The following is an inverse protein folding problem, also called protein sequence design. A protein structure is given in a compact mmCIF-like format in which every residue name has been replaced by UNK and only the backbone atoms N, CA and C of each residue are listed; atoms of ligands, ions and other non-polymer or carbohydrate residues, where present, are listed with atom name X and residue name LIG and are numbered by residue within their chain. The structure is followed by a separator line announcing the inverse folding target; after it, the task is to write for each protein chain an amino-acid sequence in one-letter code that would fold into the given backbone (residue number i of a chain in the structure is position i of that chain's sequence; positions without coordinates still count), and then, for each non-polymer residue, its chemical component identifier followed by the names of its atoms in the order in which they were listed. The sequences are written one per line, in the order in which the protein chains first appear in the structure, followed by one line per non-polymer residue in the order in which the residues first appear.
data_IF_753698868837
#
_entry.id   IF_753698868837
#
_cell.length_a   1.000
_cell.length_b   1.000
_cell.length_c   1.000
_cell.angle_alpha   90.00
_cell.angle_beta   90.00
_cell.angle_gamma   90.00
#
_symmetry.space_group_name_H-M   'P 1'
#
loop_
_entity.id
_entity.type
_entity.pdbx_description
1 polymer ?
#
# COMPACT_ATOMS: atom_id res chain seq x y z
N UNK A 1 -4.10 7.41 -34.17
CA UNK A 1 -2.66 7.75 -34.07
C UNK A 1 -2.31 7.12 -32.79
N UNK A 2 -1.62 6.35 -33.00
CA UNK A 2 -0.75 5.02 -32.18
C UNK A 2 -0.76 5.79 -30.78
N UNK A 3 -1.82 6.28 -29.97
CA UNK A 3 -2.32 5.65 -28.08
C UNK A 3 -1.51 4.99 -27.60
N UNK A 4 -1.09 3.58 -27.80
CA UNK A 4 0.28 2.69 -27.06
C UNK A 4 1.52 3.42 -27.26
N UNK A 5 2.43 4.22 -27.78
CA UNK A 5 3.47 4.30 -27.46
C UNK A 5 4.01 5.47 -26.95
N UNK A 6 3.17 6.39 -26.72
CA UNK A 6 3.73 7.43 -25.90
C UNK A 6 3.34 7.20 -24.16
N UNK A 7 2.10 6.25 -23.95
CA UNK A 7 1.84 5.72 -23.12
C UNK A 7 3.11 4.57 -22.29
N UNK A 8 3.22 4.09 -23.41
CA UNK A 8 4.63 3.07 -23.37
C UNK A 8 5.82 3.39 -22.71
N UNK A 9 6.20 5.02 -23.70
CA UNK A 9 7.42 5.81 -23.61
C UNK A 9 7.46 6.13 -21.97
N UNK A 10 6.53 6.63 -21.55
CA UNK A 10 6.09 7.76 -20.00
C UNK A 10 6.38 6.59 -18.97
N UNK A 11 5.95 5.03 -19.18
CA UNK A 11 5.73 4.26 -18.48
C UNK A 11 6.96 3.38 -18.80
N UNK A 12 7.89 3.88 -19.62
CA UNK A 12 9.10 3.07 -19.93
C UNK A 12 9.94 3.76 -19.63
N UNK A 13 9.89 5.12 -18.98
CA UNK A 13 10.98 5.84 -18.38
C UNK A 13 11.10 5.83 -16.94
N UNK A 14 9.86 5.64 -16.49
CA UNK A 14 9.62 5.19 -15.21
C UNK A 14 9.86 4.38 -14.93
N UNK A 15 9.54 3.03 -15.92
CA UNK A 15 10.36 1.89 -15.47
C UNK A 15 11.55 2.00 -16.33
N UNK A 16 12.28 2.60 -17.15
CA UNK A 16 13.95 3.17 -17.01
C UNK A 16 14.80 3.00 -15.86
N UNK A 17 14.20 3.98 -15.13
CA UNK A 17 14.19 4.21 -13.69
C UNK A 17 14.68 3.09 -13.02
N UNK A 18 13.33 1.88 -13.02
CA UNK A 18 13.17 0.92 -12.44
C UNK A 18 13.89 -0.16 -13.00
N UNK A 19 14.15 -0.35 -14.59
CA UNK A 19 15.09 -1.29 -15.48
C UNK A 19 16.08 -1.39 -15.62
N UNK A 20 16.92 -0.27 -15.21
CA UNK A 20 18.16 -0.05 -14.67
C UNK A 20 18.03 -1.06 -13.61
N UNK A 21 17.51 -1.35 -13.03
CA UNK A 21 17.37 -2.24 -11.64
C UNK A 21 17.14 -3.68 -12.62
N UNK A 22 16.27 -3.75 -13.63
CA UNK A 22 15.93 -5.25 -14.51
C UNK A 22 17.65 -5.59 -14.31
N UNK A 23 17.96 -5.14 -15.76
CA UNK A 23 18.84 -5.03 -16.49
C UNK A 23 20.77 -5.48 -15.74
N UNK A 24 20.68 -4.75 -14.25
CA UNK A 24 21.53 -5.44 -13.40
C UNK A 24 21.60 -6.75 -12.47
N UNK A 25 20.14 -6.86 -12.20
CA UNK A 25 19.77 -8.00 -11.25
C UNK A 25 19.55 -9.11 -12.59
N UNK A 26 19.69 -9.18 -14.12
CA UNK A 26 19.90 -10.51 -14.66
C UNK A 26 21.38 -10.58 -14.88
N UNK A 27 22.64 -9.62 -15.30
CA UNK A 27 23.60 -9.58 -14.69
C UNK A 27 24.27 -11.04 -14.16
N UNK A 28 23.90 -9.49 -12.58
CA UNK A 28 24.45 -10.64 -11.68
C UNK A 28 24.19 -12.21 -10.80
N UNK A 29 23.16 -12.54 -11.64
CA UNK A 29 22.28 -14.03 -11.31
C UNK A 29 23.61 -14.90 -12.24
N UNK A 30 24.02 -14.01 -13.37
CA UNK A 30 25.33 -15.44 -14.24
C UNK A 30 26.56 -15.31 -13.50
N UNK A 31 27.02 -14.64 -12.07
CA UNK A 31 28.29 -14.65 -11.66
C UNK A 31 28.36 -15.61 -10.01
N UNK A 32 27.53 -16.20 -9.76
CA UNK A 32 27.25 -17.34 -8.72
C UNK A 32 26.96 -18.66 -8.43
N UNK A 33 27.44 -19.12 -10.29
CA UNK A 33 27.65 -20.45 -10.01
C UNK A 33 28.83 -20.71 -10.76
N UNK A 34 29.75 -21.29 -10.04
CA UNK A 34 31.06 -22.20 -10.35
C UNK A 34 30.85 -23.57 -11.34
N UNK A 35 30.97 -23.98 -12.15
CA UNK A 35 30.54 -25.03 -13.10
C UNK A 35 31.13 -26.45 -12.43
N UNK A 36 29.62 -26.70 -11.75
CA UNK A 36 30.35 -28.35 -11.57
C UNK A 36 30.06 -29.35 -13.14
N UNK A 37 31.20 -29.85 -13.06
CA UNK A 37 30.78 -30.79 -14.42
C UNK A 37 30.28 -32.35 -14.55
N UNK A 38 29.86 -32.65 -15.00
CA UNK A 38 29.21 -33.88 -15.16
C UNK A 38 28.17 -34.51 -16.11
N UNK A 39 28.79 -35.34 -16.93
CA UNK A 39 28.24 -35.87 -18.62
C UNK A 39 27.04 -36.74 -18.58
N UNK A 40 27.05 -36.29 -19.74
CA UNK A 40 25.99 -37.66 -20.48
C UNK A 40 24.57 -37.79 -20.53
N UNK A 41 23.66 -37.29 -22.01
CA UNK A 41 23.01 -37.88 -22.79
C UNK A 41 22.27 -37.81 -23.46
N UNK A 42 22.48 -38.60 -24.89
CA UNK A 42 22.13 -38.23 -26.01
C UNK A 42 20.92 -38.17 -26.70
N UNK A 43 20.89 -37.40 -27.53
CA UNK A 43 20.24 -37.33 -28.99
C UNK A 43 19.05 -37.57 -29.02
N UNK A 44 17.82 -36.76 -29.48
CA UNK A 44 17.38 -37.10 -30.61
C UNK A 44 15.88 -36.28 -30.71
N UNK A 45 15.81 -35.69 -32.25
CA UNK A 45 14.28 -35.31 -32.53
C UNK A 45 14.06 -34.08 -32.68
N UNK A 46 14.05 -33.03 -33.86
CA UNK A 46 13.77 -33.10 -34.84
C UNK A 46 12.36 -31.94 -35.01
N UNK A 47 12.80 -30.77 -35.92
CA UNK A 47 12.24 -29.66 -36.34
C UNK A 47 10.34 -30.22 -36.91
N UNK A 48 9.47 -29.73 -36.59
CA UNK A 48 8.42 -29.36 -37.53
C UNK A 48 7.74 -28.38 -37.23
N UNK A 49 7.80 -27.01 -38.50
CA UNK A 49 7.22 -25.93 -38.55
C UNK A 49 5.77 -26.28 -39.27
N UNK A 50 4.57 -25.84 -38.83
CA UNK A 50 3.86 -25.46 -39.38
C UNK A 50 2.87 -24.27 -39.09
N UNK A 51 2.49 -23.42 -39.68
CA UNK A 51 1.90 -22.47 -40.19
C UNK A 51 0.04 -22.33 -40.24
N UNK A 52 -0.85 -22.13 -39.53
CA UNK A 52 -1.95 -22.18 -39.53
C UNK A 52 -2.57 -20.75 -39.55
N UNK A 53 -3.40 -19.92 -39.95
CA UNK A 53 -4.10 -19.80 -40.74
C UNK A 53 -4.74 -19.14 -39.72
N UNK A 54 -5.29 -17.64 -39.85
CA UNK A 54 -6.63 -16.81 -39.60
C UNK A 54 -7.69 -17.02 -40.24
N UNK A 55 -8.65 -17.14 -39.91
CA UNK A 55 -9.97 -17.35 -40.27
C UNK A 55 -11.07 -16.30 -39.20
N UNK A 56 -12.15 -15.86 -39.86
CA UNK A 56 -13.02 -14.76 -39.27
C UNK A 56 -13.98 -15.19 -38.15
N UNK A 57 -14.24 -14.81 -37.27
CA UNK A 57 -15.52 -15.07 -36.48
C UNK A 57 -15.97 -13.82 -36.11
N UNK A 58 -17.58 -14.26 -37.52
CA UNK A 58 -18.52 -13.17 -37.26
C UNK A 58 -19.57 -13.19 -36.35
N UNK A 59 -19.64 -12.78 -35.32
CA UNK A 59 -20.77 -12.39 -34.14
C UNK A 59 -21.59 -12.21 -34.72
N UNK A 60 -22.82 -12.89 -34.35
CA UNK A 60 -24.27 -13.23 -34.69
C UNK A 60 -24.99 -12.75 -33.32
N UNK A 61 -25.68 -11.36 -32.86
CA UNK A 61 -26.38 -11.54 -31.96
C UNK A 61 -27.79 -11.64 -32.25
N UNK A 62 -28.60 -12.55 -31.47
CA UNK A 62 -29.63 -12.87 -30.99
C UNK A 62 -30.72 -11.58 -30.27
N UNK A 63 -31.42 -11.00 -30.81
CA UNK A 63 -32.44 -9.94 -30.37
C UNK A 63 -33.51 -11.40 -29.38
N UNK A 64 -33.71 -10.75 -28.03
CA UNK A 64 -34.88 -11.61 -27.56
C UNK A 64 -35.65 -10.39 -26.57
N UNK A 65 -36.36 -9.71 -26.76
CA UNK A 65 -37.44 -9.77 -26.27
C UNK A 65 -38.25 -9.83 -25.43
N UNK A 66 -38.57 -9.51 -24.13
CA UNK A 66 -39.15 -10.78 -22.78
C UNK A 66 -39.35 -9.32 -21.95
N UNK A 67 -40.79 -9.08 -22.05
CA UNK A 67 -41.41 -8.29 -20.72
C UNK A 67 -41.75 -8.73 -19.66
N UNK A 68 -41.38 -8.57 -18.19
CA UNK A 68 -41.29 -9.09 -17.15
C UNK A 68 -42.47 -8.28 -16.40
N UNK A 69 -43.26 -8.52 -15.94
CA UNK A 69 -44.59 -7.93 -15.01
C UNK A 69 -44.13 -7.70 -13.89
N UNK A 70 -44.30 -6.81 -13.04
CA UNK A 70 -44.32 -6.74 -11.57
C UNK A 70 -45.05 -6.56 -10.47
N UNK A 71 -45.75 -7.15 -10.10
CA UNK A 71 -46.75 -7.40 -9.32
C UNK A 71 -46.46 -5.62 -8.23
N UNK A 72 -46.93 -5.07 -8.08
CA UNK A 72 -47.11 -3.92 -7.00
C UNK A 72 -47.31 -4.56 -5.37
N UNK A 73 -46.64 -4.16 -4.32
CA UNK A 73 -46.80 -4.71 -2.76
C UNK A 73 -46.78 -3.51 -1.62
N UNK A 74 -48.13 -3.44 -1.87
CA UNK A 74 -49.11 -2.82 -1.03
C UNK A 74 -48.37 -2.90 0.34
N UNK A 75 -48.61 -1.41 1.09
CA UNK A 75 -47.70 -0.85 2.12
C UNK A 75 -49.21 -0.33 3.01
N UNK A 76 -49.67 -1.22 4.03
CA UNK A 76 -50.39 -1.03 5.04
C UNK A 76 -50.49 -1.79 6.25
N UNK A 77 -49.84 -1.53 7.32
CA UNK A 77 -50.08 -1.75 8.76
C UNK A 77 -49.67 -0.52 9.95
N UNK A 78 -50.22 0.20 10.35
CA UNK A 78 -49.94 0.96 11.52
C UNK A 78 -50.82 -0.22 12.68
N UNK A 79 -50.01 -0.24 13.89
CA UNK A 79 -50.22 -0.49 14.92
C UNK A 79 -49.29 0.21 16.31
N UNK A 80 -50.29 0.88 16.58
CA UNK A 80 -50.27 1.61 17.54
C UNK A 80 -50.13 0.55 19.29
N UNK A 81 -49.25 0.86 19.98
CA UNK A 81 -49.27 0.37 21.47
C UNK A 81 -48.61 0.86 22.57
N UNK A 82 -49.52 1.81 23.00
CA UNK A 82 -49.95 2.33 24.19
C UNK A 82 -49.45 1.23 25.91
N UNK A 83 -48.82 0.94 26.46
CA UNK A 83 -48.71 1.03 27.79
C UNK A 83 -47.54 0.89 28.15
N UNK A 84 -47.08 1.39 29.87
CA UNK A 84 -47.93 1.50 31.25
C UNK A 84 -46.69 1.32 31.87
N UNK A 85 -46.77 2.19 32.47
CA UNK A 85 -45.35 2.69 33.68
C UNK A 85 -46.17 1.72 34.72
N UNK A 86 -44.81 0.71 35.32
CA UNK A 86 -45.03 0.06 36.56
C UNK A 86 -43.56 -0.17 36.81
N UNK A 87 -43.59 0.39 38.27
CA UNK A 87 -42.50 0.13 39.32
C UNK A 87 -41.33 -1.28 38.70
N UNK A 88 -40.39 -0.98 39.79
CA UNK A 88 -39.53 -1.99 40.21
C UNK A 88 -38.32 -1.91 40.86
N UNK A 89 -37.64 -2.92 42.11
CA UNK A 89 -37.48 -2.33 42.92
C UNK A 89 -35.59 -2.19 43.16
N UNK A 90 -35.32 -1.24 43.63
CA UNK A 90 -33.96 -0.88 43.94
C UNK A 90 -33.37 -2.94 44.94
N UNK A 91 -32.44 -2.91 44.24
CA UNK A 91 -31.93 -3.60 45.22
C UNK A 91 -30.36 -3.73 45.23
N UNK A 92 -30.11 -3.78 46.59
CA UNK A 92 -28.86 -3.78 47.14
C UNK A 92 -28.06 -4.66 46.82
N UNK A 93 -27.08 -3.82 46.48
CA UNK A 93 -25.56 -4.49 46.08
C UNK A 93 -24.63 -5.09 47.65
N UNK A 94 -24.70 -6.30 48.19
CA UNK A 94 -24.07 -6.68 49.38
C UNK A 94 -22.35 -6.83 49.18
N UNK A 95 -21.83 -6.54 49.76
CA UNK A 95 -19.94 -6.32 49.55
C UNK A 95 -19.40 -7.42 50.15
N UNK A 96 -19.09 -8.16 49.19
CA UNK A 96 -18.24 -9.68 49.17
C UNK A 96 -16.97 -9.33 49.23
N UNK A 97 -16.38 -9.34 50.54
CA UNK A 97 -14.94 -9.47 51.25
C UNK A 97 -14.17 -9.97 50.12
N UNK A 98 -12.80 -10.16 49.40
CA UNK A 98 -12.07 -10.86 48.62
C UNK A 98 -10.77 -10.78 49.67
N UNK A 99 -10.53 -12.28 49.92
CA UNK A 99 -9.14 -12.61 50.80
C UNK A 99 -8.09 -11.91 49.73
N UNK A 100 -6.85 -11.66 50.56
CA UNK A 100 -5.80 -11.53 50.02
C UNK A 100 -4.39 -12.31 49.68
N UNK A 101 -4.24 -12.26 48.48
CA UNK A 101 -3.06 -13.23 48.07
C UNK A 101 -1.60 -12.55 48.62
N UNK A 102 -0.69 -13.59 48.95
CA UNK A 102 0.20 -12.65 49.26
C UNK A 102 1.33 -12.59 48.12
N UNK A 103 1.97 -12.00 48.26
CA UNK A 103 2.93 -12.19 46.70
C UNK A 103 4.75 -12.95 46.72
N UNK A 104 4.30 -13.55 45.79
CA UNK A 104 5.54 -14.05 45.54
C UNK A 104 6.83 -13.42 44.79
N UNK A 105 7.58 -13.59 45.66
CA UNK A 105 8.93 -13.37 45.71
C UNK A 105 9.32 -13.14 44.39
N UNK A 106 9.66 -12.27 43.50
CA UNK A 106 10.39 -11.86 42.30
C UNK A 106 12.03 -11.91 42.63
N UNK A 107 12.66 -12.99 42.00
CA UNK A 107 14.57 -12.81 42.08
C UNK A 107 14.75 -11.83 41.07
N UNK A 108 15.54 -10.86 41.38
CA UNK A 108 16.42 -10.16 40.66
C UNK A 108 17.99 -11.08 40.29
N UNK A 109 18.45 -11.14 39.64
CA UNK A 109 19.27 -11.94 38.59
C UNK A 109 19.01 -11.76 37.17
N UNK A 110 18.91 -10.56 37.03
CA UNK A 110 19.00 -10.21 35.41
C UNK A 110 19.77 -9.04 34.84
N UNK A 111 20.70 -8.42 35.44
CA UNK A 111 21.64 -7.80 35.06
C UNK A 111 22.89 -7.88 34.23
N UNK A 112 23.30 -9.38 34.10
CA UNK A 112 24.29 -9.57 32.87
C UNK A 112 23.83 -9.50 31.65
N UNK A 113 22.80 -8.99 31.23
CA UNK A 113 21.93 -9.57 29.87
C UNK A 113 21.88 -8.40 29.30
N UNK A 114 22.03 -7.35 30.15
CA UNK A 114 22.07 -5.17 29.09
C UNK A 114 23.42 -5.57 28.61
N UNK A 115 24.30 -6.25 29.00
CA UNK A 115 26.02 -5.62 28.54
C UNK A 115 25.97 -6.32 27.09
N UNK A 116 25.58 -7.23 26.62
CA UNK A 116 26.01 -8.06 25.85
C UNK A 116 25.00 -7.52 24.26
N UNK A 117 23.72 -6.95 24.62
CA UNK A 117 23.16 -7.03 23.69
C UNK A 117 23.31 -5.29 23.14
N UNK A 118 24.38 -4.45 23.95
CA UNK A 118 24.54 -3.15 23.68
C UNK A 118 25.95 -3.27 22.77
N UNK A 119 26.60 -4.51 22.57
CA UNK A 119 27.75 -3.99 21.81
C UNK A 119 27.11 -5.17 20.16
N UNK A 120 26.13 -5.37 20.24
CA UNK A 120 25.18 -6.01 19.06
C UNK A 120 24.98 -4.89 18.07
N UNK A 121 24.44 -3.84 18.65
CA UNK A 121 23.94 -2.39 18.21
C UNK A 121 24.64 -1.79 17.30
N UNK A 122 26.45 -1.91 17.15
CA UNK A 122 26.83 -1.47 15.81
C UNK A 122 27.38 -1.75 14.78
N UNK A 123 26.70 -2.89 14.65
CA UNK A 123 26.96 -3.58 13.13
C UNK A 123 26.63 -2.65 12.07
N UNK A 124 27.30 -2.01 11.45
CA UNK A 124 27.42 -1.25 9.98
C UNK A 124 26.84 -2.18 8.83
N UNK A 125 25.34 -1.50 9.04
CA UNK A 125 25.35 -2.42 8.19
C UNK A 125 25.73 -2.13 6.67
N UNK A 126 26.55 -3.33 5.88
CA UNK A 126 26.63 -3.12 4.70
C UNK A 126 25.57 -3.46 3.23
N UNK A 127 25.96 -1.99 2.76
CA UNK A 127 25.34 -1.78 1.43
C UNK A 127 25.49 -2.68 0.69
N UNK A 128 24.79 -3.35 -0.66
CA UNK A 128 25.22 -3.59 -1.69
C UNK A 128 25.73 -2.88 -2.18
N UNK A 129 26.70 -3.35 -3.68
CA UNK A 129 26.91 -2.40 -4.75
C UNK A 129 25.60 -1.57 -5.24
N UNK A 130 24.69 -2.40 -5.82
CA UNK A 130 23.26 -1.82 -5.98
C UNK A 130 22.68 -0.39 -4.85
N UNK A 131 22.95 -0.68 -3.80
CA UNK A 131 22.49 0.27 -2.74
C UNK A 131 23.42 1.83 -3.03
N UNK A 132 24.57 1.43 -3.01
CA UNK A 132 25.50 2.23 -2.90
C UNK A 132 25.19 3.12 -4.00
N UNK A 133 25.20 2.88 -5.19
CA UNK A 133 25.01 3.64 -6.46
C UNK A 133 23.83 4.49 -6.36
N UNK A 134 22.37 4.21 -6.31
CA UNK A 134 21.00 4.17 -6.00
C UNK A 134 21.15 5.69 -4.91
N UNK A 135 21.50 5.10 -3.48
CA UNK A 135 22.21 6.07 -2.56
C UNK A 135 23.07 7.51 -3.07
N UNK A 136 24.32 7.46 -3.74
CA UNK A 136 24.70 8.01 -4.48
C UNK A 136 24.27 9.01 -5.55
N UNK A 137 23.22 8.28 -6.27
CA UNK A 137 22.34 8.89 -7.09
C UNK A 137 22.11 10.65 -7.18
N UNK A 138 21.05 11.02 -5.84
CA UNK A 138 20.71 12.58 -5.36
C UNK A 138 22.29 13.37 -5.57
N UNK A 139 23.04 12.71 -4.57
CA UNK A 139 24.48 13.55 -4.56
C UNK A 139 24.78 14.44 -6.05
N UNK A 140 25.32 13.20 -6.63
CA UNK A 140 25.63 12.48 -7.92
C UNK A 140 24.40 13.90 -8.61
N UNK A 141 23.46 13.55 -8.92
CA UNK A 141 22.29 14.33 -9.31
C UNK A 141 22.55 15.92 -8.97
N UNK A 142 22.45 16.14 -8.05
CA UNK A 142 22.20 17.28 -7.18
C UNK A 142 23.69 18.37 -8.18
N UNK A 143 24.91 17.58 -7.88
CA UNK A 143 26.62 18.20 -8.04
C UNK A 143 26.39 18.43 -9.74
N UNK A 144 25.75 17.68 -10.51
CA UNK A 144 25.71 18.30 -12.07
C UNK A 144 24.55 19.26 -11.90
N UNK A 145 23.46 19.55 -11.59
CA UNK A 145 22.24 20.99 -11.78
C UNK A 145 23.32 21.57 -11.36
N UNK A 146 23.95 21.52 -10.27
CA UNK A 146 24.56 22.96 -9.30
C UNK A 146 25.88 23.09 -10.44
N UNK A 147 26.45 22.48 -11.35
CA UNK A 147 27.43 22.83 -12.20
C UNK A 147 26.86 23.15 -13.28
N UNK A 148 26.05 22.79 -14.32
CA UNK A 148 25.39 22.87 -15.22
C UNK A 148 23.85 22.34 -15.20
N UNK A 149 22.84 23.81 -14.79
CA UNK A 149 21.67 22.98 -14.89
C UNK A 149 20.77 23.33 -16.10
N UNK A 150 21.55 23.38 -16.84
CA UNK A 150 20.80 23.21 -18.41
C UNK A 150 20.36 21.73 -18.74
N UNK A 151 20.82 21.18 -18.84
CA UNK A 151 20.94 19.41 -19.51
C UNK A 151 19.68 19.01 -18.77
N UNK A 152 19.34 19.11 -17.33
CA UNK A 152 18.27 18.43 -16.78
C UNK A 152 16.65 19.35 -16.68
N UNK A 153 16.85 20.82 -16.83
CA UNK A 153 16.13 21.63 -17.26
C UNK A 153 15.33 21.10 -18.63
N UNK A 154 16.10 21.62 -19.78
CA UNK A 154 15.83 21.19 -21.16
C UNK A 154 15.06 19.42 -20.92
N UNK A 155 15.21 18.66 -20.14
CA UNK A 155 15.04 17.54 -20.09
C UNK A 155 13.51 17.64 -19.45
N UNK A 156 13.22 18.06 -18.34
CA UNK A 156 11.90 18.51 -17.93
C UNK A 156 11.38 19.46 -18.45
N UNK A 157 12.01 20.33 -19.62
CA UNK A 157 11.08 21.23 -20.21
C UNK A 157 10.59 19.98 -21.54
N UNK A 158 11.31 19.41 -21.93
CA UNK A 158 10.85 18.26 -23.03
C UNK A 158 9.48 17.40 -22.47
N UNK A 159 9.75 16.87 -21.53
CA UNK A 159 8.55 15.83 -20.79
C UNK A 159 7.75 16.85 -20.53
N UNK A 160 7.64 17.76 -19.84
CA UNK A 160 6.47 18.71 -20.04
C UNK A 160 5.77 19.17 -20.78
N UNK A 161 6.42 19.49 -22.38
CA UNK A 161 5.96 19.92 -23.32
C UNK A 161 5.15 18.50 -24.44
N UNK A 162 5.81 17.55 -24.02
CA UNK A 162 4.99 15.68 -24.19
C UNK A 162 3.57 16.07 -23.52
N UNK A 163 3.83 16.25 -21.85
CA UNK A 163 2.79 16.13 -21.62
C UNK A 163 1.26 16.96 -21.61
N UNK A 164 2.00 18.52 -22.05
CA UNK A 164 0.90 19.85 -22.33
C UNK A 164 0.50 19.38 -23.31
N UNK A 165 1.15 19.04 -24.51
CA UNK A 165 0.58 19.09 -25.80
C UNK A 165 -0.59 17.41 -25.67
N UNK A 166 -0.35 16.84 -24.64
CA UNK A 166 -1.68 15.53 -24.67
C UNK A 166 -3.01 16.25 -24.07
N UNK A 167 -3.99 16.11 -25.57
CA UNK A 167 -5.57 16.26 -25.15
C UNK A 167 -5.77 16.45 -23.42
N UNK A 168 -5.28 14.71 -23.07
CA UNK A 168 -5.97 14.23 -21.84
C UNK A 168 -5.38 14.78 -20.98
N UNK A 169 -4.15 15.49 -21.28
CA UNK A 169 -3.37 16.38 -19.73
C UNK A 169 -4.50 17.59 -19.64
N UNK A 170 -4.90 18.36 -20.61
CA UNK A 170 -5.92 19.30 -20.40
C UNK A 170 -7.08 18.96 -19.63
N UNK A 171 -8.03 17.95 -19.44
CA UNK A 171 -9.14 17.53 -18.66
C UNK A 171 -8.65 17.45 -17.30
N UNK A 172 -9.81 18.33 -16.56
CA UNK A 172 -10.15 18.55 -15.23
C UNK A 172 -9.30 17.28 -14.60
N UNK A 173 -9.39 16.18 -14.19
CA UNK A 173 -9.48 14.99 -13.71
C UNK A 173 -8.07 14.10 -14.07
N UNK A 174 -7.18 15.05 -14.99
CA UNK A 174 -6.03 14.15 -15.12
C UNK A 174 -4.58 14.13 -14.29
N UNK A 175 -5.18 14.73 -13.23
CA UNK A 175 -3.77 14.65 -11.97
C UNK A 175 -4.51 13.48 -11.13
N UNK A 176 -5.71 13.24 -10.90
CA UNK A 176 -6.49 12.53 -10.04
C UNK A 176 -6.24 11.07 -11.34
N UNK A 177 -6.69 11.07 -12.31
CA UNK A 177 -6.26 9.67 -12.80
C UNK A 177 -4.72 9.13 -13.06
N UNK A 178 -3.66 10.00 -12.79
CA UNK A 178 -2.50 9.87 -12.91
C UNK A 178 -2.42 8.95 -11.39
N UNK A 179 -3.00 9.88 -10.46
CA UNK A 179 -2.76 9.33 -9.19
C UNK A 179 -3.16 7.63 -8.81
N UNK A 180 -4.49 7.63 -10.14
CA UNK A 180 -5.27 5.97 -9.90
C UNK A 180 -4.13 4.86 -10.75
N UNK A 181 -3.51 5.77 -11.88
CA UNK A 181 -2.61 4.93 -12.36
C UNK A 181 -1.39 4.19 -11.61
N UNK A 182 -1.19 5.41 -10.81
CA UNK A 182 -0.16 5.16 -10.15
C UNK A 182 -0.67 4.00 -9.22
N UNK A 183 -1.38 3.96 -8.41
CA UNK A 183 -1.90 3.09 -7.40
C UNK A 183 -1.62 1.60 -8.18
N UNK A 184 -2.50 1.84 -9.15
CA UNK A 184 -2.56 0.62 -10.63
C UNK A 184 -1.42 0.30 -10.56
N UNK A 185 -0.21 0.55 -11.52
CA UNK A 185 0.50 0.30 -11.50
C UNK A 185 1.25 -0.46 -10.73
N UNK A 186 1.73 0.64 -9.19
CA UNK A 186 2.15 -0.04 -8.20
C UNK A 186 1.85 -1.76 -7.20
N UNK A 187 0.50 -1.58 -7.43
CA UNK A 187 0.02 -2.89 -6.91
C UNK A 187 -0.17 -3.95 -7.81
N UNK A 188 -0.28 -3.89 -9.49
CA UNK A 188 0.36 -4.70 -9.94
C UNK A 188 1.72 -5.57 -9.98
N UNK A 189 2.85 -4.22 -9.80
CA UNK A 189 4.36 -4.52 -9.28
C UNK A 189 4.06 -5.18 -8.78
N UNK A 190 3.99 -4.81 -7.50
CA UNK A 190 4.47 -5.79 -5.90
C UNK A 190 3.16 -6.84 -5.81
N UNK A 191 2.21 -7.07 -6.81
CA UNK A 191 1.40 -8.54 -6.74
C UNK A 191 2.16 -9.81 -7.58
N UNK A 192 2.72 -8.97 -8.51
CA UNK A 192 3.44 -9.68 -9.48
C UNK A 192 4.84 -10.33 -9.04
N UNK A 193 5.54 -9.48 -8.22
CA UNK A 193 6.62 -9.65 -8.08
C UNK A 193 7.27 -11.38 -7.33
N UNK A 194 6.32 -12.07 -6.96
CA UNK A 194 6.66 -13.69 -6.18
C UNK A 194 6.62 -14.31 -8.08
N UNK A 195 6.03 -13.92 -9.31
CA UNK A 195 6.38 -14.78 -10.25
C UNK A 195 7.64 -14.22 -10.75
N UNK A 196 7.93 -12.88 -10.83
CA UNK A 196 9.41 -12.77 -10.86
C UNK A 196 10.96 -13.52 -10.38
N UNK A 197 10.39 -13.32 -9.06
CA UNK A 197 11.47 -13.88 -8.42
C UNK A 197 11.51 -15.45 -7.87
N UNK A 198 10.68 -16.46 -8.15
CA UNK A 198 10.25 -17.13 -7.99
C UNK A 198 10.11 -17.65 -6.79
N UNK A 199 9.55 -18.99 -6.20
CA UNK A 199 9.16 -19.18 -5.17
C UNK A 199 9.97 -18.82 -3.40
N UNK A 200 11.26 -19.15 -3.56
CA UNK A 200 12.12 -19.30 -2.94
C UNK A 200 12.79 -18.03 -2.19
N UNK A 201 13.06 -17.43 -3.33
CA UNK A 201 13.01 -15.96 -2.88
C UNK A 201 12.53 -14.68 -2.86
N UNK A 202 10.84 -15.38 -2.85
CA UNK A 202 9.34 -14.90 -2.98
C UNK A 202 9.52 -15.03 -0.96
N UNK A 203 9.34 -16.17 -0.34
CA UNK A 203 9.14 -16.28 0.69
C UNK A 203 10.34 -15.97 1.54
N UNK A 204 11.75 -16.02 0.82
CA UNK A 204 13.00 -15.10 2.32
C UNK A 204 12.54 -13.94 1.81
N UNK A 205 11.98 -13.15 1.14
CA UNK A 205 11.77 -12.04 0.93
C UNK A 205 10.58 -11.34 1.70
N UNK A 206 9.86 -12.52 2.32
CA UNK A 206 8.29 -12.06 2.71
C UNK A 206 8.40 -11.69 4.18
N UNK A 207 7.40 -10.91 4.74
CA UNK A 207 7.59 -11.13 6.43
C UNK A 207 7.44 -11.95 7.27
N UNK A 208 6.39 -13.22 6.49
CA UNK A 208 5.51 -14.46 6.82
C UNK A 208 6.37 -15.50 6.99
N UNK A 209 7.53 -15.45 5.30
CA UNK A 209 8.36 -16.41 4.97
C UNK A 209 7.41 -17.30 3.78
N UNK A 210 6.08 -16.92 3.65
CA UNK A 210 4.98 -17.14 2.56
C UNK A 210 5.23 -16.70 1.55
N UNK A 211 4.54 -17.54 0.32
CA UNK A 211 3.75 -16.67 -0.96
C UNK A 211 2.70 -15.64 -0.41
N UNK A 212 2.40 -15.07 -1.43
CA UNK A 212 1.70 -14.00 -1.42
C UNK A 212 0.35 -14.67 -1.55
N UNK A 213 -0.87 -14.06 -0.47
CA UNK A 213 -1.88 -14.87 -0.27
C UNK A 213 -2.83 -14.13 -1.29
N UNK A 214 -3.66 -14.62 -2.38
CA UNK A 214 -4.25 -14.12 -3.49
C UNK A 214 -3.87 -13.02 -4.04
N UNK A 215 -2.63 -13.35 -4.68
CA UNK A 215 -2.02 -11.40 -4.75
C UNK A 215 -2.95 -10.59 -6.24
N UNK A 216 -3.61 -11.66 -7.09
CA UNK A 216 -4.85 -10.97 -8.16
C UNK A 216 -6.08 -10.53 -7.62
N UNK A 217 -6.55 -11.24 -6.88
CA UNK A 217 -8.02 -11.09 -6.10
C UNK A 217 -8.43 -10.53 -6.78
N UNK A 218 -8.13 -9.03 -6.78
CA UNK A 218 -8.79 -8.00 -7.48
C UNK A 218 -8.94 -8.11 -9.14
N UNK A 219 -8.33 -8.65 -9.24
CA UNK A 219 -8.29 -8.91 -11.38
C UNK A 219 -9.37 -10.23 -11.27
N UNK A 220 -10.03 -10.78 -10.46
CA UNK A 220 -10.95 -11.67 -10.58
C UNK A 220 -12.15 -11.21 -10.79
N UNK A 221 -13.15 -11.59 -11.36
CA UNK A 221 -14.88 -10.84 -11.96
C UNK A 221 -15.65 -10.30 -10.78
N UNK A 222 -15.47 -11.45 -9.83
CA UNK A 222 -16.26 -11.50 -8.36
C UNK A 222 -15.44 -10.93 -7.69
N UNK A 223 -14.39 -10.38 -8.05
CA UNK A 223 -13.85 -9.16 -6.52
C UNK A 223 -13.31 -7.61 -7.69
N UNK A 224 -13.92 -7.42 -8.41
CA UNK A 224 -13.68 -5.75 -9.25
C UNK A 224 -14.08 -4.91 -8.91
N UNK A 225 -15.29 -5.20 -7.40
CA UNK A 225 -15.47 -4.22 -6.28
C UNK A 225 -13.97 -3.57 -5.29
N UNK A 226 -13.24 -4.51 -5.57
CA UNK A 226 -11.87 -4.14 -4.63
C UNK A 226 -10.92 -3.01 -5.12
N UNK A 227 -11.22 -3.01 -6.89
CA UNK A 227 -10.48 -1.57 -7.02
C UNK A 227 -11.24 -0.91 -7.42
N UNK A 228 -12.60 -1.27 -8.47
CA UNK A 228 -13.71 -0.20 -9.16
C UNK A 228 -14.25 0.47 -7.90
N UNK A 229 -14.31 0.41 -6.42
CA UNK A 229 -15.07 0.79 -5.75
C UNK A 229 -14.45 2.28 -4.99
N UNK A 230 -13.28 2.03 -4.87
CA UNK A 230 -11.97 3.04 -4.51
C UNK A 230 -11.94 3.75 -5.40
N UNK A 231 -11.60 3.74 -6.69
CA UNK A 231 -11.32 4.16 -7.90
C UNK A 231 -12.50 5.18 -8.00
N UNK A 232 -13.90 4.60 -7.92
CA UNK A 232 -15.10 5.76 -8.60
C UNK A 232 -15.41 6.06 -7.49
N UNK A 233 -15.24 6.06 -6.46
CA UNK A 233 -15.43 7.33 -5.22
C UNK A 233 -14.16 8.05 -5.31
N UNK A 234 -12.87 8.18 -5.53
CA UNK A 234 -11.96 9.17 -5.74
C UNK A 234 -12.19 9.62 -6.48
N UNK A 235 -12.60 9.40 -7.99
CA UNK A 235 -12.68 9.88 -8.87
C UNK A 235 -13.78 10.89 -9.05
N UNK A 236 -15.02 10.17 -8.64
CA UNK A 236 -16.27 10.76 -8.59
C UNK A 236 -16.10 11.95 -7.53
N UNK A 237 -15.52 12.10 -6.93
CA UNK A 237 -15.22 12.88 -5.28
C UNK A 237 -14.22 14.22 -6.34
N UNK A 238 -13.72 13.73 -6.43
CA UNK A 238 -12.90 14.77 -7.15
C UNK A 238 -13.58 15.27 -8.08
N UNK A 239 -14.50 14.83 -9.45
CA UNK A 239 -14.97 15.28 -10.58
C UNK A 239 -15.94 16.34 -9.89
N UNK A 240 -17.03 15.57 -8.88
CA UNK A 240 -17.82 16.12 -8.14
C UNK A 240 -17.20 18.06 -7.54
N UNK A 241 -16.38 17.91 -6.77
CA UNK A 241 -14.97 18.90 -6.06
C UNK A 241 -14.86 19.97 -7.81
N UNK A 242 -14.51 19.29 -8.32
CA UNK A 242 -14.09 20.49 -9.42
C UNK A 242 -15.27 20.71 -10.75
N UNK A 243 -16.58 20.19 -10.62
CA UNK A 243 -17.43 20.98 -11.13
C UNK A 243 -18.05 21.44 -10.30
N UNK A 244 -18.29 21.69 -8.51
CA UNK A 244 -19.04 22.10 -8.29
C UNK A 244 -18.12 22.96 -7.10
N UNK A 245 -17.35 23.02 -6.68
CA UNK A 245 -16.94 23.70 -5.74
C UNK A 245 -15.01 24.14 -6.17
N UNK A 246 -15.04 24.05 -7.04
CA UNK A 246 -13.23 24.39 -7.03
C UNK A 246 -12.93 24.68 -9.06
N UNK A 247 -12.57 25.79 -9.78
CA UNK A 247 -12.57 25.83 -11.19
C UNK A 247 -11.08 25.27 -11.15
N UNK A 248 -10.47 24.40 -12.13
CA UNK A 248 -9.13 23.98 -12.30
C UNK A 248 -8.77 24.99 -13.34
N UNK A 249 -7.33 25.88 -12.36
CA UNK A 249 -6.95 26.81 -13.25
C UNK A 249 -6.21 26.10 -14.37
N UNK A 250 -5.70 26.44 -15.78
CA UNK A 250 -5.11 26.10 -17.08
C UNK A 250 -3.71 25.45 -16.32
N UNK A 251 -2.86 24.57 -17.65
CA UNK A 251 -1.93 24.36 -17.02
C UNK A 251 -0.96 25.25 -17.65
N UNK A 252 -0.02 25.86 -16.44
CA UNK A 252 0.97 27.07 -16.75
C UNK A 252 2.18 26.49 -18.63
N UNK A 253 2.24 27.58 -19.34
CA UNK A 253 2.87 27.21 -20.26
C UNK A 253 4.48 27.07 -20.30
N UNK A 254 4.27 27.29 -19.02
CA UNK A 254 6.01 27.05 -19.02
C UNK A 254 6.16 26.00 -17.76
N UNK A 255 7.56 25.09 -18.52
CA UNK A 255 7.82 24.36 -17.61
C UNK A 255 8.94 24.33 -16.28
N UNK A 256 8.12 23.72 -14.79
CA UNK A 256 9.33 24.11 -14.02
C UNK A 256 10.66 23.91 -14.60
N UNK A 257 11.58 24.82 -13.47
CA UNK A 257 13.25 24.23 -13.24
C UNK A 257 13.00 23.00 -12.80
N UNK A 258 14.05 21.93 -13.31
CA UNK A 258 14.53 20.57 -12.45
C UNK A 258 14.61 20.71 -10.95
N UNK A 259 15.26 22.01 -10.80
CA UNK A 259 15.51 22.05 -8.85
C UNK A 259 13.57 22.41 -8.69
N UNK A 260 13.15 23.21 -9.21
CA UNK A 260 11.70 23.33 -8.55
C UNK A 260 11.22 21.93 -8.66
N UNK A 261 10.98 21.23 -9.84
CA UNK A 261 10.40 19.94 -9.37
C UNK A 261 10.61 19.04 -8.57
N UNK A 262 12.35 19.06 -8.64
CA UNK A 262 12.50 17.87 -7.43
C UNK A 262 11.96 18.40 -6.10
N UNK A 263 12.73 20.18 -5.35
CA UNK A 263 11.78 20.62 -4.18
C UNK A 263 10.79 20.19 -4.46
N UNK A 264 9.63 20.98 -5.20
CA UNK A 264 8.41 20.99 -4.56
C UNK A 264 8.20 19.06 -4.40
N UNK A 265 8.63 18.57 -5.14
CA UNK A 265 8.38 16.79 -4.84
C UNK A 265 8.52 16.37 -3.47
N UNK A 266 9.77 16.50 -3.14
CA UNK A 266 10.60 16.75 -2.04
C UNK A 266 9.62 16.76 -0.84
N UNK A 267 9.34 18.03 -1.28
CA UNK A 267 8.56 19.14 0.49
C UNK A 267 7.49 18.59 0.17
N UNK A 268 6.48 18.00 -0.57
CA UNK A 268 5.56 17.32 -1.04
C UNK A 268 5.19 16.08 -0.13
N UNK A 269 6.28 15.05 -0.31
CA UNK A 269 6.19 13.94 0.55
C UNK A 269 6.78 14.21 1.49
N UNK A 270 7.64 14.74 2.62
CA UNK A 270 7.73 15.11 3.80
C UNK A 270 6.56 16.01 4.49
N UNK A 271 5.98 16.93 3.64
CA UNK A 271 5.31 17.67 4.21
C UNK A 271 3.49 16.76 4.36
N UNK A 272 3.46 15.89 3.24
CA UNK A 272 2.29 15.29 3.38
C UNK A 272 2.21 13.90 4.58
N UNK A 273 3.46 13.33 4.47
CA UNK A 273 3.81 12.22 5.96
C UNK A 273 3.35 13.77 7.59
N UNK A 274 4.33 14.53 7.60
CA UNK A 274 4.10 15.60 8.78
C UNK A 274 2.97 15.80 9.21
N UNK A 275 1.51 16.48 8.25
CA UNK A 275 0.64 16.56 8.32
C UNK A 275 -0.41 15.36 8.58
N UNK A 276 0.08 14.17 8.20
CA UNK A 276 -0.61 12.98 8.10
C UNK A 276 -0.71 12.06 9.11
N UNK A 277 0.46 12.34 10.21
CA UNK A 277 1.42 11.75 10.99
C UNK A 277 0.25 12.20 12.19
N UNK A 278 -0.01 12.95 12.38
CA UNK A 278 -0.75 13.57 13.78
C UNK A 278 -2.61 13.35 13.33
N UNK A 279 -3.30 13.30 12.40
CA UNK A 279 -4.19 12.63 11.95
C UNK A 279 -4.13 11.24 12.95
N UNK A 280 -3.37 10.21 11.69
CA UNK A 280 -2.95 9.01 11.75
C UNK A 280 -3.18 8.76 13.58
N UNK A 281 -2.39 9.09 14.21
CA UNK A 281 -2.34 8.90 15.70
C UNK A 281 -3.48 9.25 16.52
N UNK A 282 -4.06 10.55 16.25
CA UNK A 282 -5.71 10.40 16.56
C UNK A 282 -6.41 9.39 15.81
N UNK A 283 -6.54 8.89 14.92
CA UNK A 283 -7.41 7.80 14.57
C UNK A 283 -7.14 6.51 15.48
N UNK A 284 -5.88 6.04 15.65
CA UNK A 284 -5.65 5.04 17.22
C UNK A 284 -6.02 5.92 18.35
N UNK A 285 -5.92 6.68 18.50
CA UNK A 285 -5.82 7.48 20.51
C UNK A 285 -6.99 8.28 20.88
N UNK A 286 -8.25 8.48 19.79
CA UNK A 286 -9.26 9.01 20.10
C UNK A 286 -9.97 8.26 20.49
N UNK A 287 -10.33 8.90 21.71
CA UNK A 287 -11.62 7.72 22.38
C UNK A 287 -13.27 8.02 21.90
N UNK A 288 -13.00 8.47 20.42
CA UNK A 288 -14.56 8.65 19.82
C UNK A 288 -14.79 7.13 19.24
N UNK A 289 -15.14 6.44 19.65
CA UNK A 289 -15.41 4.70 19.77
C UNK A 289 -15.42 4.35 17.83
N UNK A 290 -16.53 5.37 17.29
CA UNK A 290 -16.76 5.47 15.79
C UNK A 290 -15.70 5.68 14.83
N UNK A 291 -14.26 6.81 15.37
CA UNK A 291 -13.16 6.85 14.47
C UNK A 291 -12.15 5.83 14.50
N UNK A 292 -11.73 5.09 16.28
CA UNK A 292 -11.11 4.02 16.06
C UNK A 292 -11.91 2.69 15.65
N UNK A 293 -12.86 2.49 15.19
CA UNK A 293 -13.82 1.08 14.49
C UNK A 293 -13.29 1.19 13.33
N UNK A 294 -13.61 2.86 12.79
CA UNK A 294 -13.50 3.09 11.17
C UNK A 294 -12.10 2.32 10.96
N UNK A 295 -11.29 3.10 11.25
CA UNK A 295 -10.16 2.95 11.01
C UNK A 295 -9.16 1.39 11.29
N UNK A 296 -9.90 0.57 12.38
CA UNK A 296 -9.35 -0.65 12.77
C UNK A 296 -10.44 -1.97 11.53
N UNK A 297 -11.05 -1.19 10.39
CA UNK A 297 -11.36 -1.62 9.02
C UNK A 297 -9.79 -1.93 8.49
N UNK A 298 -8.75 -1.02 8.28
CA UNK A 298 -7.89 -1.03 7.80
C UNK A 298 -6.93 -1.83 8.03
N UNK A 299 -7.11 -1.99 9.39
CA UNK A 299 -6.22 -3.11 10.28
C UNK A 299 -6.66 -4.77 10.08
N UNK A 300 -7.92 -5.28 9.18
CA UNK A 300 -8.50 -6.31 9.42
C UNK A 300 -7.60 -7.22 8.42
N UNK A 301 -6.57 -6.80 7.82
CA UNK A 301 -6.10 -7.69 6.76
C UNK A 301 -5.13 -8.94 8.01
N UNK A 302 -5.80 -10.31 8.43
CA UNK A 302 -5.71 -10.77 9.45
C UNK A 302 -4.08 -11.26 9.12
N UNK A 303 -3.20 -10.86 7.81
CA UNK A 303 -2.20 -11.86 7.28
C UNK A 303 -1.03 -10.91 6.95
N UNK A 304 0.33 -10.87 6.61
CA UNK A 304 1.05 -9.89 6.14
C UNK A 304 0.48 -9.19 4.93
N UNK A 305 0.16 -8.00 4.64
CA UNK A 305 -0.20 -7.29 4.28
C UNK A 305 0.30 -7.30 2.57
N UNK A 306 -0.71 -7.26 1.79
CA UNK A 306 -0.44 -7.01 0.67
C UNK A 306 -0.44 -5.64 -0.53
N UNK A 307 -0.21 -5.35 -1.25
CA UNK A 307 -0.14 -4.07 -1.89
C UNK A 307 -1.67 -3.37 -2.34
N UNK A 308 -2.35 -4.14 -2.57
CA UNK A 308 -3.81 -3.99 -2.72
C UNK A 308 -4.58 -3.48 -1.18
N UNK A 309 -3.91 -3.31 -0.47
CA UNK A 309 -5.05 -3.13 1.17
C UNK A 309 -4.33 -1.80 1.41
N UNK A 310 -3.48 -0.82 0.60
CA UNK A 310 -3.47 0.44 0.12
C UNK A 310 -4.29 1.06 -0.28
N UNK A 311 -5.98 0.62 -0.45
CA UNK A 311 -6.41 0.98 -1.22
C UNK A 311 -7.74 0.15 0.15
N UNK A 312 -8.03 -0.46 0.22
CA UNK A 312 -8.75 -1.42 1.50
C UNK A 312 -8.90 -0.41 2.42
N UNK A 313 -9.43 0.71 2.41
CA UNK A 313 -9.47 1.69 3.42
C UNK A 313 -11.16 2.20 4.06
N UNK A 314 -11.67 2.27 5.03
CA UNK A 314 -12.72 2.56 5.34
C UNK A 314 -12.68 4.42 4.11
N UNK A 315 -14.30 4.95 3.75
CA UNK A 315 -13.94 5.98 3.22
C UNK A 315 -13.91 7.21 4.09
N UNK A 316 -13.72 7.27 5.37
CA UNK A 316 -13.14 8.52 6.12
C UNK A 316 -11.99 8.44 5.98
N UNK A 317 -11.18 7.26 6.47
CA UNK A 317 -9.63 7.13 6.32
C UNK A 317 -9.01 7.65 4.44
N UNK A 318 -9.80 6.97 3.34
CA UNK A 318 -9.72 7.39 2.25
C UNK A 318 -9.71 9.09 2.24
N UNK A 319 -10.77 9.48 2.75
CA UNK A 319 -11.26 10.94 2.92
C UNK A 319 -9.64 11.60 3.48
N UNK A 320 -9.73 11.37 4.83
CA UNK A 320 -8.54 12.13 5.33
C UNK A 320 -7.15 12.20 4.33
N UNK A 321 -6.84 11.03 3.89
CA UNK A 321 -5.57 10.82 3.24
C UNK A 321 -5.39 11.71 2.09
N UNK A 322 -6.74 11.70 1.14
CA UNK A 322 -6.72 12.36 -0.28
C UNK A 322 -7.10 13.64 0.02
N UNK A 323 -7.43 14.20 1.30
CA UNK A 323 -8.02 15.95 1.68
C UNK A 323 -6.16 16.16 1.71
N UNK A 324 -5.51 15.42 2.52
CA UNK A 324 -4.36 15.78 3.04
C UNK A 324 -3.44 15.92 1.52
N UNK A 325 -3.31 14.86 0.82
CA UNK A 325 -2.83 14.98 -0.38
C UNK A 325 -3.08 16.38 -1.34
N UNK A 326 -3.85 16.57 -1.22
CA UNK A 326 -4.61 18.10 -1.91
C UNK A 326 -4.17 19.08 -1.92
N UNK A 327 -4.24 19.03 -0.10
CA UNK A 327 -3.66 20.36 0.71
C UNK A 327 -2.36 20.34 0.76
N UNK A 328 -1.53 19.26 0.62
CA UNK A 328 0.09 19.59 0.39
C UNK A 328 0.92 19.64 -0.93
N UNK A 329 -0.27 19.28 -1.67
CA UNK A 329 0.01 19.78 -3.43
C UNK A 329 -0.06 20.97 -3.59
N UNK A 330 -1.14 22.16 -2.94
CA UNK A 330 -1.16 23.41 -2.99
C UNK A 330 -0.45 24.21 -2.06
N UNK A 331 0.52 23.46 -1.81
CA UNK A 331 2.03 24.26 -0.31
C UNK A 331 3.10 24.04 -1.31
N UNK A 332 3.57 25.32 -2.00
CA UNK A 332 5.00 25.54 -1.96
C UNK A 332 5.75 25.88 -1.81
N UNK A 333 6.76 25.40 -1.33
CA UNK A 333 8.28 26.10 -0.57
C UNK A 333 8.87 27.49 -1.11
N UNK A 334 8.49 27.78 -2.65
CA UNK A 334 8.83 29.00 -2.92
C UNK A 334 7.41 30.11 -2.83
N UNK A 335 6.14 29.45 -2.29
CA UNK A 335 5.07 30.12 -2.02
C UNK A 335 4.67 29.69 -3.47
N UNK A 336 2.63 29.81 -3.04
CA UNK A 336 1.62 29.67 -3.88
C UNK A 336 1.57 27.89 -4.08
N UNK A 337 0.65 27.44 -5.30
CA UNK A 337 0.62 26.66 -5.80
C UNK A 337 1.98 25.76 -6.26
N UNK A 338 2.13 24.17 -5.90
CA UNK A 338 3.01 23.64 -6.96
C UNK A 338 2.77 23.61 -8.30
N UNK A 339 4.22 23.12 -9.32
CA UNK A 339 3.67 23.44 -10.38
C UNK A 339 2.95 21.58 -11.09
N UNK A 340 2.69 22.06 -12.10
CA UNK A 340 1.60 20.85 -12.57
C UNK A 340 1.67 19.46 -12.43
N UNK A 341 3.43 19.84 -13.20
CA UNK A 341 4.50 18.71 -12.88
C UNK A 341 5.21 18.08 -11.79
N UNK A 342 5.61 18.95 -10.66
CA UNK A 342 5.80 18.33 -9.02
C UNK A 342 4.50 17.61 -8.89
N UNK A 343 3.32 17.74 -8.97
CA UNK A 343 2.10 17.49 -8.66
C UNK A 343 1.97 15.61 -9.05
N UNK A 344 1.69 16.01 -10.31
CA UNK A 344 1.85 14.88 -11.26
C UNK A 344 2.44 13.37 -10.32
N UNK A 345 4.49 14.16 -10.32
CA UNK A 345 5.46 13.19 -9.97
C UNK A 345 5.21 12.59 -8.19
N UNK A 346 4.59 14.01 -7.62
CA UNK A 346 4.31 13.81 -6.25
C UNK A 346 3.33 12.63 -6.13
N UNK A 347 2.34 12.29 -6.40
CA UNK A 347 1.19 11.62 -6.80
C UNK A 347 1.58 10.22 -7.09
N UNK A 348 3.00 10.22 -8.71
CA UNK A 348 2.99 8.87 -8.50
C UNK A 348 4.30 8.04 -7.54
N UNK A 349 4.92 9.20 -6.79
CA UNK A 349 6.00 8.99 -5.92
C UNK A 349 5.03 8.62 -4.42
N UNK A 350 3.78 8.92 -4.10
CA UNK A 350 3.25 8.67 -2.95
C UNK A 350 2.28 8.07 -2.88
N UNK A 351 1.84 7.40 -4.09
CA UNK A 351 1.01 5.92 -4.54
C UNK A 351 2.20 4.71 -4.34
N UNK A 352 3.31 5.00 -4.69
CA UNK A 352 4.36 3.79 -5.01
C UNK A 352 4.44 4.08 -4.13
N UNK A 353 5.03 4.68 -2.87
CA UNK A 353 5.44 5.10 -1.04
C UNK A 353 4.62 4.45 -0.42
N UNK A 354 2.77 4.51 -0.53
CA UNK A 354 1.83 3.66 0.15
C UNK A 354 2.09 2.52 -0.50
N UNK A 355 1.84 2.02 -1.88
CA UNK A 355 1.61 0.70 -2.12
C UNK A 355 2.76 -0.52 -1.42
N UNK A 356 4.27 0.62 -1.35
CA UNK A 356 5.08 -0.56 -1.05
C UNK A 356 5.48 -0.20 -0.02
N UNK A 357 4.97 0.24 1.24
CA UNK A 357 4.78 0.16 2.52
C UNK A 357 3.46 -0.71 2.84
N UNK A 358 2.94 -1.69 2.27
CA UNK A 358 1.81 -2.15 1.88
C UNK A 358 1.91 -3.66 1.38
N UNK A 359 3.09 -3.76 0.91
CA UNK A 359 3.58 -5.06 0.09
C UNK A 359 3.68 -6.30 0.61
N UNK A 360 3.71 -6.08 1.76
CA UNK A 360 4.50 -7.38 2.52
C UNK A 360 5.99 -8.13 2.31
N UNK A 361 6.76 -6.81 1.72
CA UNK A 361 7.90 -7.44 1.42
C UNK A 361 8.79 -7.00 2.48
N UNK A 362 10.07 -7.19 3.17
CA UNK A 362 10.93 -6.61 3.92
C UNK A 362 12.28 -6.62 3.18
N UNK A 363 12.84 -7.56 2.52
CA UNK A 363 14.05 -7.46 1.96
C UNK A 363 14.46 -7.35 0.65
N UNK A 364 13.93 -7.12 -0.17
CA UNK A 364 14.25 -6.05 -1.39
C UNK A 364 15.23 -5.49 -1.47
N UNK A 365 16.46 -4.93 -2.41
CA UNK A 365 17.50 -4.59 -1.88
C UNK A 365 17.16 -2.76 -2.40
N UNK A 366 16.48 -2.98 -3.13
CA UNK A 366 15.62 -1.24 -3.79
C UNK A 366 14.05 -0.56 -3.18
N UNK A 367 13.99 -1.75 -1.59
CA UNK A 367 12.86 -1.14 -1.21
C UNK A 367 13.31 0.17 0.03
N UNK A 368 12.47 1.66 -0.11
CA UNK A 368 13.08 2.74 0.95
C UNK A 368 13.51 2.66 1.87
N UNK A 369 12.92 1.52 2.99
CA UNK A 369 13.73 1.16 4.07
C UNK A 369 15.28 0.51 4.22
N UNK A 370 15.44 -0.51 2.65
CA UNK A 370 16.66 -0.69 2.32
C UNK A 370 17.59 0.33 1.94
N UNK A 371 17.33 1.40 1.13
CA UNK A 371 17.97 2.76 0.62
C UNK A 371 18.00 3.45 1.36
N UNK A 372 16.93 3.75 2.51
CA UNK A 372 18.16 4.97 3.17
C UNK A 372 16.80 4.53 4.41
N UNK A 373 17.73 3.22 5.21
CA UNK A 373 17.17 3.37 6.67
C UNK A 373 17.15 4.54 7.48
N UNK A 374 18.20 5.73 7.78
CA UNK A 374 18.43 6.51 8.37
C UNK A 374 17.00 7.08 8.89
N UNK A 375 16.28 7.30 7.43
CA UNK A 375 14.83 8.34 7.75
C UNK A 375 13.79 7.71 7.27
N UNK A 376 13.50 6.56 6.62
CA UNK A 376 12.68 6.14 6.01
C UNK A 376 12.38 4.89 6.96
N UNK A 377 10.98 4.33 7.23
CA UNK A 377 10.49 3.23 7.96
C UNK A 377 9.87 2.23 6.83
N UNK A 378 9.61 2.45 6.04
CA UNK A 378 8.79 1.11 4.94
C UNK A 378 8.11 0.71 5.13
N UNK A 379 8.15 -0.82 4.41
CA UNK A 379 7.73 -2.00 4.70
C UNK A 379 7.49 -2.08 5.99
N UNK A 380 8.46 -2.56 7.12
CA UNK A 380 8.93 -3.11 8.42
C UNK A 380 8.13 -2.27 9.36
N UNK A 381 8.11 -1.19 9.48
CA UNK A 381 7.53 -0.33 10.48
C UNK A 381 5.81 -0.01 10.36
N UNK A 382 5.69 0.16 9.11
CA UNK A 382 4.22 -0.37 8.54
C UNK A 382 3.07 -1.22 8.94
N UNK A 383 3.81 -2.46 8.78
CA UNK A 383 3.48 -4.03 8.99
C UNK A 383 3.59 -3.84 10.21
N UNK A 384 4.49 -3.39 11.08
CA UNK A 384 4.17 -3.70 12.33
C UNK A 384 3.02 -2.61 12.91
N UNK A 385 2.87 -1.78 12.71
CA UNK A 385 1.74 -0.41 13.14
C UNK A 385 -0.10 -1.48 12.59
N UNK A 386 0.72 -1.96 11.33
CA UNK A 386 -0.62 -3.05 11.40
C UNK A 386 -1.02 -3.85 11.98
N UNK A 387 -0.27 -4.36 12.79
CA UNK A 387 -0.59 -5.46 13.95
C UNK A 387 -0.43 -4.95 15.69
N UNK A 388 0.32 -3.73 15.30
CA UNK A 388 -0.01 -3.25 17.10
C UNK A 388 -1.08 -2.34 17.34
N UNK A 389 -0.62 -1.26 15.87
CA UNK A 389 -1.44 0.17 16.26
C UNK A 389 -1.88 0.74 17.19
N UNK A 390 -0.25 1.25 17.66
CA UNK A 390 0.45 2.11 18.90
C UNK A 390 1.52 2.16 18.40
N UNK A 391 2.38 2.22 17.65
CA UNK A 391 3.77 2.16 17.67
C UNK A 391 3.92 2.73 15.82
N UNK A 392 4.64 3.68 15.83
CA UNK A 392 4.88 3.99 14.03
C UNK A 392 4.41 4.85 13.66
N UNK A 393 3.21 5.80 13.57
CA UNK A 393 2.44 6.74 12.87
C UNK A 393 2.89 7.26 11.49
N UNK A 394 3.93 7.52 11.58
CA UNK A 394 4.52 8.10 10.18
C UNK A 394 4.44 6.99 8.94
N UNK A 395 3.74 7.15 7.77
CA UNK A 395 3.59 6.44 6.37
C UNK A 395 4.88 6.00 5.71
N UNK A 396 5.74 7.11 5.59
CA UNK A 396 7.22 7.26 4.95
C UNK A 396 8.14 6.85 5.68
N UNK A 397 8.48 8.63 6.66
CA UNK A 397 9.59 8.53 7.45
C UNK A 397 9.42 7.98 8.85
N UNK A 398 10.48 8.33 9.79
CA UNK A 398 10.39 7.46 11.07
C UNK A 398 10.97 8.70 12.18
N UNK A 399 11.15 9.66 11.63
CA UNK A 399 12.07 10.88 12.68
C UNK A 399 11.30 11.43 13.86
N UNK A 400 9.72 11.39 13.49
CA UNK A 400 8.66 11.79 14.41
C UNK A 400 8.42 10.92 15.47
N UNK A 401 8.42 9.75 15.09
CA UNK A 401 8.02 8.43 15.70
C UNK A 401 9.28 7.90 16.76
N UNK A 402 10.34 8.10 16.02
CA UNK A 402 11.58 8.04 16.75
C UNK A 402 11.82 8.79 18.15
N UNK A 403 11.24 10.11 17.37
CA UNK A 403 11.95 11.52 18.32
C UNK A 403 10.27 11.36 19.46
N UNK A 404 9.20 11.16 19.23
CA UNK A 404 8.47 11.20 20.49
C UNK A 404 8.45 9.48 20.90
N UNK A 405 9.34 8.25 20.65
CA UNK A 405 8.91 7.10 21.59
C UNK A 405 7.72 6.83 20.86
N UNK A 406 7.23 6.61 19.81
CA UNK A 406 5.91 5.71 19.19
C UNK A 406 6.98 4.81 18.72
N UNK A 407 7.96 4.19 18.68
CA UNK A 407 8.42 2.53 18.55
C UNK A 407 8.30 1.43 19.74
N UNK A 408 8.73 0.35 19.03
CA UNK A 408 8.76 -0.46 20.31
C UNK A 408 9.69 -0.88 21.29
N UNK A 409 9.30 -0.89 22.25
CA UNK A 409 9.90 -0.73 23.54
C UNK A 409 11.19 -2.05 23.48
N UNK A 410 11.26 -2.93 22.76
CA UNK A 410 12.12 -4.00 22.79
C UNK A 410 12.96 -3.68 21.55
N UNK A 411 12.79 -2.49 20.51
CA UNK A 411 13.24 -2.45 19.55
C UNK A 411 13.08 -3.58 18.26
N UNK A 412 12.88 -4.65 18.45
CA UNK A 412 12.66 -5.71 17.53
C UNK A 412 11.44 -5.73 16.94
N UNK A 413 11.30 -4.85 15.25
CA UNK A 413 9.99 -4.72 14.60
C UNK A 413 9.51 -6.32 13.97
N UNK A 414 10.59 -7.28 14.32
CA UNK A 414 10.45 -8.38 13.31
C UNK A 414 9.62 -9.54 14.29
N UNK A 415 10.06 -9.13 15.99
CA UNK A 415 9.66 -10.10 16.92
C UNK A 415 7.90 -9.63 16.95
N UNK A 416 7.92 -8.26 16.79
CA UNK A 416 6.03 -7.81 16.97
C UNK A 416 5.42 -8.58 15.52
N UNK A 417 5.99 -8.18 14.61
CA UNK A 417 5.44 -8.89 13.09
C UNK A 417 5.09 -10.35 13.43
N UNK A 418 6.02 -11.31 13.68
CA UNK A 418 5.91 -12.37 13.95
C UNK A 418 4.58 -12.71 15.45
N UNK A 419 4.65 -11.91 16.24
CA UNK A 419 3.83 -12.29 16.90
C UNK A 419 2.83 -11.95 16.53
N UNK A 420 2.05 -11.01 16.18
CA UNK A 420 0.92 -10.56 15.47
C UNK A 420 0.51 -11.75 14.35
N UNK A 421 1.67 -12.09 13.44
CA UNK A 421 0.87 -13.40 12.64
C UNK A 421 0.75 -14.71 13.13
N UNK A 422 1.96 -14.97 14.54
CA UNK A 422 1.26 -15.77 15.15
C UNK A 422 -0.28 -15.59 15.70
N UNK A 423 -0.50 -14.65 16.53
CA UNK A 423 -1.51 -14.16 17.52
C UNK A 423 -2.93 -14.36 16.26
N UNK A 424 -2.86 -13.84 14.83
CA UNK A 424 -3.98 -14.15 14.34
C UNK A 424 -3.73 -15.32 13.40
N UNK A 425 -3.21 -16.07 13.03
CA UNK A 425 -2.68 -17.42 12.60
C UNK A 425 -4.18 -18.42 14.11
N UNK A 426 -3.68 -18.10 15.44
CA UNK A 426 -4.27 -18.67 15.80
C UNK A 426 -5.69 -18.31 16.20
N UNK A 427 -6.00 -16.86 16.32
CA UNK A 427 -7.71 -16.49 16.40
C UNK A 427 -8.33 -17.23 14.90
N UNK A 428 -8.05 -17.00 13.66
CA UNK A 428 -8.00 -17.79 12.55
C UNK A 428 -8.86 -18.98 12.66
N UNK A 429 -8.02 -19.57 13.37
CA UNK A 429 -7.99 -20.99 13.51
C UNK A 429 -9.13 -21.33 14.67
N UNK A 430 -9.20 -20.62 15.70
CA UNK A 430 -10.55 -20.82 16.43
C UNK A 430 -11.49 -20.44 15.87
N UNK A 431 -11.80 -19.46 14.98
CA UNK A 431 -12.66 -18.98 14.14
C UNK A 431 -13.42 -20.16 13.01
N UNK A 432 -12.33 -20.87 12.42
CA UNK A 432 -12.84 -21.80 11.62
C UNK A 432 -13.41 -23.15 12.69
N UNK A 433 -12.88 -23.01 13.88
CA UNK A 433 -13.28 -24.45 14.55
C UNK A 433 -14.50 -23.98 15.07
N UNK A 434 -14.96 -22.55 15.22
CA UNK A 434 -16.17 -22.57 15.77
C UNK A 434 -17.53 -22.60 14.44
N UNK A 435 -16.77 -22.38 13.54
CA UNK A 435 -17.81 -22.53 11.54
C UNK A 435 -17.87 -23.64 11.64
N UNK A 436 -17.16 -24.69 11.93
CA UNK A 436 -16.93 -26.05 11.42
C UNK A 436 -18.14 -26.78 12.87
N UNK A 437 -17.81 -26.35 13.75
CA UNK A 437 -19.15 -26.38 14.90
C UNK A 437 -20.18 -26.21 14.68
N UNK A 438 -20.79 -25.37 14.68
CA UNK A 438 -22.05 -24.37 14.11
C UNK A 438 -22.21 -25.66 12.56
N UNK A 439 -21.63 -25.47 12.03
CA UNK A 439 -22.10 -26.53 10.63
C UNK A 439 -22.66 -27.70 10.82
N UNK A 440 -21.60 -28.57 11.83
CA UNK A 440 -21.95 -30.02 12.75
C UNK A 440 -23.23 -29.62 13.32
N UNK A 441 -23.78 -28.30 13.97
CA UNK A 441 -24.79 -28.60 15.04
C UNK A 441 -25.72 -28.82 13.98
N UNK A 442 -25.81 -27.68 13.00
CA UNK A 442 -27.28 -27.02 11.90
C UNK A 442 -27.04 -28.83 10.84
N UNK A 443 -26.40 -30.09 10.59
CA UNK A 443 -26.78 -30.61 10.09
C UNK A 443 -26.62 -32.00 10.64
N UNK A 444 -26.18 -31.79 12.21
CA UNK A 444 -27.09 -33.16 12.99
C UNK A 444 -28.52 -32.49 13.12
N UNK A 445 -29.14 -31.33 13.56
CA UNK A 445 -30.39 -30.90 13.37
C UNK A 445 -31.61 -31.26 12.14
N UNK A 446 -30.65 -31.23 10.93
CA UNK A 446 -31.29 -31.47 9.40
C UNK A 446 -31.80 -33.18 9.66
N UNK A 447 -31.10 -33.92 10.15
CA UNK A 447 -31.10 -35.42 10.17
C UNK A 447 -32.20 -35.87 11.30
N UNK A 448 -32.25 -35.05 12.16
CA UNK A 448 -33.29 -35.37 12.97
C UNK A 448 -34.82 -35.37 12.83
N UNK A 449 -35.29 -34.20 12.16
CA UNK A 449 -36.37 -34.11 11.11
C UNK A 449 -36.78 -34.85 10.10
#
# INVERSE_FOLDING_TARGET
MPLPKILVAVVVEVLLVLSLVDAFVVQNNKALCPSVHRQNVDNNGALFLSSVGADEFLVKTPTRSGSIDVPARDSTTTATNDRGNEDAPVTEFSSATTAAMSPASLSMDDESTTILDAEKATSTREFTPFQQVVRALPIVTTAAYLYDPKPLDDLVTNIYSAIYNWDLAQVPLFEAEVAVFGFFSSIIFFSSLHLLLGEEKTKASRFDGELPHKPFEWAEPQNFHLWFNPTASYLGSIWFYLTFLHEKPPMPEVAPTFGVLAVETLFGVFLYDLCFMPIHYLMHNLKIGQVRRVHGYHHRSGNTLNALETVQHSYIDGFLQVFVNIMVQKISPFGGPKHVMSRLLHNLVVTYLLSEAHSGYRDLPWMTHNLFPEILGGAPRHEAHHHNGRVYYQQYFKYIDDFFGFVEKDGDENKTIRRGVAQRKMEQREQNEKETEADRIIDHQSSTH
#
